data_IF_160593193934
#
_entry.id   IF_160593193934
#
_cell.length_a   1.000
_cell.length_b   1.000
_cell.length_c   1.000
_cell.angle_alpha   90.00
_cell.angle_beta   90.00
_cell.angle_gamma   90.00
#
_symmetry.space_group_name_H-M   'P 1'
#
loop_
_entity.id
_entity.type
_entity.pdbx_description
1 polymer ?
#
# COMPACT_ATOMS: atom_id res chain seq x y z
N UNK A 1 -9.86 -18.92 -10.90
CA UNK A 1 -9.34 -17.87 -11.14
C UNK A 1 -8.11 -17.94 -12.02
N UNK A 2 -8.12 -16.80 -13.20
CA UNK A 2 -7.51 -16.43 -13.97
C UNK A 2 -5.94 -16.35 -13.83
N UNK A 3 -5.09 -16.71 -14.73
CA UNK A 3 -3.42 -16.60 -14.84
C UNK A 3 -3.24 -14.91 -15.13
N UNK A 4 -4.36 -14.88 -15.87
CA UNK A 4 -4.30 -12.99 -16.46
C UNK A 4 -4.46 -12.07 -15.45
N UNK A 5 -5.79 -12.21 -14.43
CA UNK A 5 -6.08 -11.90 -13.36
C UNK A 5 -4.85 -11.49 -12.49
N UNK A 6 -4.56 -13.39 -11.84
CA UNK A 6 -3.36 -12.83 -11.38
C UNK A 6 -2.32 -12.47 -11.71
N UNK A 7 -1.74 -11.92 -12.83
CA UNK A 7 -0.83 -11.43 -13.50
C UNK A 7 -0.95 -9.49 -13.23
N UNK A 8 -2.37 -9.06 -13.81
CA UNK A 8 -3.04 -7.80 -13.22
C UNK A 8 -2.84 -7.29 -12.02
N UNK A 9 -3.19 -7.82 -11.09
CA UNK A 9 -3.19 -7.97 -9.52
C UNK A 9 -1.37 -7.87 -9.13
N UNK A 10 -0.55 -9.17 -9.63
CA UNK A 10 1.03 -8.50 -9.50
C UNK A 10 1.34 -7.33 -10.24
N UNK A 11 0.84 -6.95 -11.41
CA UNK A 11 1.60 -5.65 -12.08
C UNK A 11 1.10 -4.19 -11.42
N UNK A 12 -0.29 -4.31 -10.80
CA UNK A 12 -0.45 -3.26 -9.75
C UNK A 12 0.27 -3.18 -8.54
N UNK A 13 0.69 -4.32 -8.23
CA UNK A 13 0.91 -4.18 -6.72
C UNK A 13 2.81 -3.99 -6.89
N UNK A 14 3.10 -4.23 -7.81
CA UNK A 14 4.48 -4.05 -8.46
C UNK A 14 4.71 -2.28 -8.72
N UNK A 15 3.74 -1.76 -9.65
CA UNK A 15 3.68 -0.39 -9.21
C UNK A 15 3.37 0.31 -8.27
N UNK A 16 2.68 -0.13 -7.21
CA UNK A 16 2.78 0.83 -5.95
C UNK A 16 3.92 0.66 -5.22
N UNK A 17 4.30 -0.65 -5.13
CA UNK A 17 4.98 -0.83 -4.61
C UNK A 17 6.38 -0.07 -5.02
N UNK A 18 6.35 0.52 -6.40
CA UNK A 18 8.17 1.30 -6.93
C UNK A 18 7.09 2.55 -6.48
N UNK A 19 6.17 3.17 -6.79
CA UNK A 19 5.90 4.13 -6.31
C UNK A 19 6.10 4.67 -5.29
N UNK A 20 5.66 4.28 -3.93
CA UNK A 20 5.51 4.36 -2.45
C UNK A 20 7.25 4.47 -2.48
N UNK A 21 8.28 3.50 -2.23
CA UNK A 21 9.19 3.81 -2.55
C UNK A 21 9.88 5.07 -2.74
N UNK A 22 9.50 5.67 -4.10
CA UNK A 22 9.80 6.98 -4.79
C UNK A 22 9.20 7.95 -3.85
N UNK A 23 8.22 7.39 -3.21
CA UNK A 23 7.47 9.06 -2.46
C UNK A 23 6.69 9.58 -3.49
N UNK A 24 6.35 8.93 -4.80
CA UNK A 24 5.46 9.12 -5.57
C UNK A 24 3.97 9.25 -5.78
N UNK A 25 3.31 10.01 -4.93
CA UNK A 25 1.92 10.07 -4.58
C UNK A 25 0.83 10.14 -6.08
N UNK A 26 1.43 10.82 -6.66
CA UNK A 26 0.31 10.83 -7.89
C UNK A 26 0.68 9.43 -8.33
N UNK A 27 1.63 8.95 -8.47
CA UNK A 27 1.80 7.21 -8.86
C UNK A 27 0.54 6.45 -8.51
N UNK A 28 0.70 6.51 -6.72
CA UNK A 28 0.63 5.48 -6.17
C UNK A 28 -1.10 5.97 -6.53
N UNK A 29 -1.64 7.05 -6.45
CA UNK A 29 -3.36 7.59 -6.49
C UNK A 29 -3.66 7.05 -8.10
N UNK A 30 -3.23 6.35 -8.81
CA UNK A 30 -3.53 6.39 -10.05
C UNK A 30 -3.91 4.65 -9.99
N UNK A 31 -3.88 3.96 -8.94
CA UNK A 31 -4.29 2.80 -8.86
C UNK A 31 -5.50 2.73 -7.89
N UNK A 32 -6.21 3.81 -7.47
CA UNK A 32 -7.53 4.10 -6.75
C UNK A 32 -8.50 4.76 -7.26
N UNK A 33 -9.35 4.61 -6.81
CA UNK A 33 -10.84 4.87 -7.49
C UNK A 33 -11.63 5.84 -6.36
N UNK A 34 -12.62 6.80 -6.26
CA UNK A 34 -13.61 6.94 -5.24
C UNK A 34 -14.39 6.04 -4.61
N UNK A 35 -14.32 4.99 -5.34
CA UNK A 35 -14.81 3.85 -4.17
C UNK A 35 -13.58 2.99 -3.26
N UNK A 36 -12.65 3.50 -3.38
CA UNK A 36 -11.76 2.99 -2.97
C UNK A 36 -11.89 2.96 -1.05
N UNK A 37 -11.35 2.07 -0.31
CA UNK A 37 -11.37 2.00 0.68
C UNK A 37 -10.06 1.34 1.24
N UNK A 38 -9.77 2.42 2.50
CA UNK A 38 -8.64 1.75 2.85
C UNK A 38 -8.85 1.57 4.29
N UNK A 39 -8.79 0.40 4.87
CA UNK A 39 -9.06 0.01 6.49
C UNK A 39 -7.18 0.13 6.69
N UNK A 40 -7.22 1.54 8.11
CA UNK A 40 -6.37 1.56 8.99
C UNK A 40 -7.06 1.11 10.42
N UNK A 41 -5.62 0.81 11.73
CA UNK A 41 -6.28 0.78 12.69
C UNK A 41 -7.06 1.98 13.47
N UNK A 42 -7.53 2.98 12.90
CA UNK A 42 -7.84 4.34 13.16
C UNK A 42 -8.67 4.42 12.43
N UNK A 43 -9.39 3.80 11.82
CA UNK A 43 -10.48 3.49 10.80
C UNK A 43 -10.41 3.71 9.23
N UNK A 44 -11.47 3.90 8.70
CA UNK A 44 -11.73 3.50 7.09
C UNK A 44 -11.75 5.07 6.80
N UNK A 45 -10.69 5.09 5.27
CA UNK A 45 -10.79 6.11 4.56
C UNK A 45 -11.47 5.79 3.31
N UNK A 46 -12.06 6.51 2.72
CA UNK A 46 -12.98 6.19 1.58
C UNK A 46 -12.44 7.55 0.30
N UNK A 47 -12.43 7.16 -0.85
CA UNK A 47 -12.11 8.14 -1.98
C UNK A 47 -10.88 8.58 -2.50
N UNK A 48 -10.53 9.18 -3.17
CA UNK A 48 -9.50 9.81 -3.97
C UNK A 48 -8.82 10.78 -2.58
N UNK A 49 -9.18 12.01 -2.56
CA UNK A 49 -9.06 12.57 -1.29
C UNK A 49 -8.50 12.21 0.10
N UNK A 50 -8.91 11.73 1.11
CA UNK A 50 -8.82 10.35 1.96
C UNK A 50 -7.38 9.93 1.64
N UNK A 51 -7.19 9.31 0.69
CA UNK A 51 -6.70 8.12 0.51
C UNK A 51 -5.31 8.87 0.18
N UNK A 52 -5.48 9.53 -0.47
CA UNK A 52 -4.34 11.03 -0.69
C UNK A 52 -3.62 11.78 -0.02
N UNK A 53 -4.30 12.24 1.32
CA UNK A 53 -3.81 12.36 2.32
C UNK A 53 -3.03 11.96 3.41
N UNK A 54 -3.86 10.19 3.35
CA UNK A 54 -2.97 9.03 3.60
C UNK A 54 -1.74 9.26 3.08
N UNK A 55 -1.49 8.92 2.16
CA UNK A 55 -0.08 8.58 1.48
C UNK A 55 0.91 9.65 1.56
N UNK A 56 0.19 10.98 1.53
CA UNK A 56 1.09 12.09 1.23
C UNK A 56 1.96 12.34 2.25
N UNK A 57 0.90 12.04 3.53
CA UNK A 57 1.60 12.20 4.98
C UNK A 57 2.60 10.52 5.21
N UNK A 58 2.64 9.51 4.82
CA UNK A 58 3.47 8.49 5.21
C UNK A 58 4.63 8.91 4.27
N UNK A 59 4.42 9.04 3.04
CA UNK A 59 5.46 9.31 2.32
C UNK A 59 6.53 10.74 2.37
N UNK A 60 5.55 11.63 3.32
CA UNK A 60 6.53 13.33 4.00
C UNK A 60 7.04 12.77 5.24
N UNK A 61 6.48 12.35 5.96
CA UNK A 61 6.44 12.26 7.32
C UNK A 61 6.92 11.53 7.63
N UNK A 62 6.75 10.12 7.78
CA UNK A 62 6.58 8.69 8.52
C UNK A 62 7.66 7.84 7.65
N UNK A 63 7.76 7.89 6.45
CA UNK A 63 8.54 7.24 5.44
C UNK A 63 8.77 7.38 4.07
N UNK A 64 9.99 8.34 4.28
CA UNK A 64 10.04 9.57 3.05
C UNK A 64 11.30 8.40 2.09
N UNK A 65 10.85 8.85 1.16
CA UNK A 65 12.06 8.45 -0.03
C UNK A 65 13.80 8.18 0.87
N UNK A 66 14.08 7.06 -0.03
CA UNK A 66 15.15 6.61 1.50
C UNK A 66 15.59 6.05 2.45
N UNK A 67 13.82 5.62 2.90
CA UNK A 67 13.82 4.94 3.94
C UNK A 67 13.76 3.54 3.51
N UNK A 68 14.05 2.87 4.84
CA UNK A 68 14.57 1.06 4.24
C UNK A 68 13.07 0.42 4.19
N UNK A 69 12.72 -0.12 3.19
CA UNK A 69 11.68 -0.49 3.04
C UNK A 69 11.53 -1.97 2.60
N UNK A 70 11.44 -3.19 3.30
CA UNK A 70 11.85 -5.19 2.79
C UNK A 70 10.25 -5.51 2.98
N UNK A 71 10.16 -5.45 1.77
CA UNK A 71 9.29 -6.54 1.19
C UNK A 71 9.63 -8.05 1.47
N UNK A 72 8.74 -8.96 2.75
CA UNK A 72 9.19 -10.26 2.85
C UNK A 72 8.43 -11.01 2.40
N UNK A 73 7.25 -10.70 2.14
CA UNK A 73 5.86 -11.44 1.41
C UNK A 73 5.31 -10.85 1.08
N UNK A 74 4.84 -11.80 -0.75
CA UNK A 74 3.61 -11.43 -1.47
C UNK A 74 3.12 -12.67 -1.59
N UNK A 75 1.92 -12.16 -1.78
CA UNK A 75 1.21 -13.49 -2.10
C UNK A 75 -0.10 -13.42 -3.29
N UNK A 76 -0.46 -13.76 -4.35
CA UNK A 76 -1.58 -13.20 -4.89
C UNK A 76 -2.20 -14.35 -4.95
N UNK A 77 -3.26 -14.67 -5.42
CA UNK A 77 -4.37 -15.05 -5.77
C UNK A 77 -5.43 -14.41 -6.70
N UNK A 78 -6.08 -13.93 -8.18
CA UNK A 78 -6.61 -13.65 -8.64
C UNK A 78 -6.50 -12.25 -8.26
N UNK A 79 -7.98 -11.93 -7.92
CA UNK A 79 -7.71 -10.51 -7.44
C UNK A 79 -7.31 -9.78 -6.03
N UNK A 80 -6.76 -10.93 -5.30
CA UNK A 80 -6.61 -10.90 -4.03
C UNK A 80 -5.11 -10.78 -3.40
N UNK A 81 -4.56 -10.30 -3.02
CA UNK A 81 -3.15 -9.84 -2.68
C UNK A 81 -3.06 -9.59 -1.20
N UNK A 82 -1.53 -10.25 -0.62
CA UNK A 82 -1.32 -9.73 0.92
C UNK A 82 0.30 -9.85 0.77
N UNK A 83 0.30 -8.71 1.54
CA UNK A 83 2.00 -8.89 1.75
C UNK A 83 2.30 -8.34 3.12
N UNK A 84 3.52 -8.86 3.85
CA UNK A 84 4.19 -8.49 4.71
C UNK A 84 5.64 -7.77 4.30
N UNK A 85 5.39 -6.71 5.22
CA UNK A 85 6.81 -5.87 5.41
C UNK A 85 7.64 -5.87 6.46
N UNK A 86 8.99 -4.88 6.51
CA UNK A 86 9.05 -3.96 7.61
C UNK A 86 10.22 -2.81 6.84
N UNK A 87 9.85 -1.94 7.80
CA UNK A 87 10.39 -0.43 7.33
C UNK A 87 11.27 -0.04 8.48
N UNK A 88 11.72 1.01 7.92
CA UNK A 88 12.74 2.08 9.10
C UNK A 88 12.88 2.92 8.35
N UNK A 89 12.74 4.30 8.74
CA UNK A 89 13.32 5.47 8.72
C UNK A 89 13.36 5.87 9.68
N UNK A 90 14.45 7.88 9.71
CA UNK A 90 14.77 8.56 10.44
C UNK A 90 14.21 8.33 12.07
N UNK A 91 13.03 8.52 11.94
CA UNK A 91 12.50 8.71 13.35
C UNK A 91 11.34 7.46 13.94
N UNK A 92 11.24 6.21 12.80
CA UNK A 92 9.82 5.41 12.66
C UNK A 92 10.94 3.86 12.48
N UNK A 93 10.21 3.12 13.18
CA UNK A 93 10.89 1.63 12.59
C UNK A 93 9.22 0.97 13.00
N UNK A 94 9.40 0.08 11.67
CA UNK A 94 8.33 -0.54 11.77
C UNK A 94 8.47 -2.31 11.79
N UNK A 95 9.00 -3.24 12.90
CA UNK A 95 9.31 -4.67 12.77
C UNK A 95 8.09 -5.30 12.04
N UNK A 96 7.05 -5.05 12.06
CA UNK A 96 5.89 -5.89 10.97
C UNK A 96 5.03 -5.18 10.48
N UNK A 97 4.58 -4.68 9.06
CA UNK A 97 3.58 -4.53 8.41
C UNK A 97 3.12 -5.05 7.79
N UNK A 98 1.38 -5.26 7.40
CA UNK A 98 0.74 -6.52 6.79
C UNK A 98 -0.54 -5.31 6.09
N UNK A 99 -0.66 -5.65 4.87
CA UNK A 99 -1.61 -4.75 3.76
C UNK A 99 -1.99 -6.07 3.01
N UNK A 100 -3.39 -5.96 2.97
CA UNK A 100 -4.53 -7.03 2.27
C UNK A 100 -5.31 -6.10 1.00
N UNK A 101 -4.95 -6.79 -0.52
CA UNK A 101 -5.42 -5.68 -1.77
C UNK A 101 -6.45 -6.59 -2.36
N UNK A 102 -7.47 -5.61 -2.41
CA UNK A 102 -8.69 -6.09 -3.52
C UNK A 102 -8.45 -5.50 -4.88
N UNK A 103 -8.36 -6.49 -5.62
CA UNK A 103 -8.12 -5.29 -6.99
C UNK A 103 -9.64 -6.25 -8.07
N UNK A 104 -10.14 -5.10 -8.62
CA UNK A 104 -11.31 -5.13 -9.48
C UNK A 104 -10.99 -4.24 -10.22
N UNK A 105 -11.33 -4.35 -11.48
CA UNK A 105 -11.39 -3.58 -12.94
C UNK A 105 -10.08 -2.70 -12.89
N UNK A 106 -9.11 -3.13 -12.55
CA UNK A 106 -7.76 -2.40 -13.12
C UNK A 106 -7.26 -1.43 -11.99
N UNK A 107 -8.05 -1.64 -10.75
CA UNK A 107 -8.45 -0.57 -9.46
C UNK A 107 -8.04 -1.06 -7.88
N UNK A 108 -7.50 -0.61 -7.34
CA UNK A 108 -7.71 -1.17 -6.01
C UNK A 108 -8.80 -0.73 -5.33
N UNK A 109 -9.80 -1.51 -5.41
CA UNK A 109 -11.05 -1.65 -4.35
C UNK A 109 -10.88 -1.09 -2.88
N UNK A 110 -10.39 -2.12 -2.19
CA UNK A 110 -10.00 -2.36 -1.08
C UNK A 110 -9.17 -2.52 -0.75
N UNK A 111 -8.27 -1.90 0.50
CA UNK A 111 -7.02 -2.00 0.77
C UNK A 111 -7.42 -2.25 2.88
N UNK A 112 -6.59 -3.14 3.14
CA UNK A 112 -6.67 -3.11 4.86
C UNK A 112 -4.88 -2.84 4.98
N UNK A 113 -4.52 -2.07 6.19
CA UNK A 113 -3.28 -2.13 6.73
C UNK A 113 -3.37 -1.97 8.12
N UNK A 114 -2.16 -2.58 8.49
CA UNK A 114 -1.81 -2.50 10.00
C UNK A 114 -0.38 -3.27 10.17
N UNK A 115 0.14 -2.28 10.98
CA UNK A 115 1.52 -2.01 11.04
C UNK A 115 1.42 -1.79 12.98
N UNK A 116 2.73 -2.55 13.57
CA UNK A 116 3.19 -2.38 14.48
C UNK A 116 4.59 -0.87 14.13
N UNK A 117 4.26 0.29 15.14
CA UNK A 117 5.09 1.46 14.64
C UNK A 117 5.87 1.48 16.15
N UNK A 118 7.22 1.77 16.15
CA UNK A 118 7.59 1.97 16.98
C UNK A 118 8.39 3.94 16.64
N UNK A 119 8.52 4.50 17.46
CA UNK A 119 9.31 5.86 17.12
C UNK A 119 10.77 5.85 17.67
N UNK A 120 11.50 6.52 17.02
CA UNK A 120 12.78 6.23 18.11
C UNK A 120 13.30 7.75 18.20
#
# INVERSE_FOLDING_TARGET
MSDEQTRETTDILDHQNEAFVKGNVDEIMKDFSEQSLLFTPDGVLQGLDSIRKFYTDVTSNILPPGSDFNLSKQEVRGQTAYIVWSAESKNYRFPLGTDTFFIKEGKIIVQTFAAKIESK
#
